data_IF_694720254393
#
_entry.id   IF_694720254393
#
_cell.length_a   1.000
_cell.length_b   1.000
_cell.length_c   1.000
_cell.angle_alpha   90.00
_cell.angle_beta   90.00
_cell.angle_gamma   90.00
#
_symmetry.space_group_name_H-M   'P 1'
#
loop_
_entity.id
_entity.type
_entity.pdbx_description
1 polymer ?
#
# COMPACT_ATOMS: atom_id res chain seq x y z
N UNK A 1 28.18 -0.49 -7.46
CA UNK A 1 27.39 0.17 -6.21
C UNK A 1 25.56 -0.15 -5.55
N UNK A 2 25.64 -1.40 -6.38
CA UNK A 2 24.46 -1.86 -5.89
C UNK A 2 24.13 -2.36 -4.56
N UNK A 3 24.63 -2.18 -3.56
CA UNK A 3 24.74 -2.44 -1.99
C UNK A 3 24.07 -1.58 -0.95
N UNK A 4 24.21 -0.42 -1.62
CA UNK A 4 23.70 0.60 -0.10
C UNK A 4 21.97 0.55 -0.33
N UNK A 5 21.38 0.51 -1.95
CA UNK A 5 20.18 0.60 -2.18
C UNK A 5 18.98 -0.14 -2.13
N UNK A 6 19.45 -1.69 -1.84
CA UNK A 6 18.85 -2.77 -0.90
C UNK A 6 18.82 -2.57 0.16
N UNK A 7 19.89 -2.28 0.68
CA UNK A 7 19.93 -2.39 2.13
C UNK A 7 18.65 -0.68 2.89
N UNK A 8 18.32 -0.14 2.29
CA UNK A 8 17.14 0.29 2.64
C UNK A 8 16.02 0.23 3.07
N UNK A 9 15.40 -0.32 1.46
CA UNK A 9 14.12 -0.90 1.18
C UNK A 9 14.10 -2.55 2.14
N UNK A 10 15.12 -2.91 1.78
CA UNK A 10 14.94 -3.97 2.92
C UNK A 10 14.77 -3.76 4.14
N UNK A 11 15.77 -3.12 4.77
CA UNK A 11 15.61 -2.75 6.27
C UNK A 11 13.63 -1.91 6.41
N UNK A 12 13.57 -1.26 5.95
CA UNK A 12 11.83 -0.82 5.96
C UNK A 12 10.81 -2.08 5.56
N UNK A 13 11.24 -2.74 5.00
CA UNK A 13 10.25 -4.12 4.89
C UNK A 13 10.77 -5.33 5.94
N UNK A 14 11.77 -5.32 6.16
CA UNK A 14 11.80 -6.17 7.57
C UNK A 14 11.52 -5.65 8.81
N UNK A 15 11.52 -4.41 8.97
CA UNK A 15 10.66 -3.42 9.93
C UNK A 15 9.26 -4.07 9.94
N UNK A 16 8.64 -3.59 8.91
CA UNK A 16 6.89 -3.98 8.35
C UNK A 16 6.90 -6.00 9.16
N UNK A 17 7.84 -6.74 8.22
CA UNK A 17 8.22 -7.43 8.80
C UNK A 17 8.16 -8.08 10.37
N UNK A 18 9.02 -7.57 10.58
CA UNK A 18 9.00 -7.85 11.94
C UNK A 18 7.67 -7.16 13.32
N UNK A 19 7.37 -6.18 12.78
CA UNK A 19 6.69 -5.55 13.55
C UNK A 19 4.69 -6.00 13.34
N UNK A 20 4.48 -6.66 11.88
CA UNK A 20 3.33 -7.53 11.76
C UNK A 20 3.70 -9.00 12.27
N UNK A 21 4.86 -9.47 12.62
CA UNK A 21 4.86 -10.94 13.36
C UNK A 21 4.90 -10.63 14.88
N UNK A 22 4.85 -9.70 15.38
CA UNK A 22 5.16 -9.06 16.68
C UNK A 22 3.48 -8.73 17.02
N UNK A 23 2.84 -8.13 16.59
CA UNK A 23 1.64 -7.26 16.56
C UNK A 23 0.47 -8.80 16.59
N UNK A 24 0.84 -9.61 15.48
CA UNK A 24 0.12 -10.74 15.60
C UNK A 24 0.63 -11.72 16.71
N UNK A 25 1.51 -11.95 17.28
CA UNK A 25 1.84 -12.97 17.96
C UNK A 25 1.48 -11.82 19.28
N UNK A 26 1.07 -10.78 19.58
CA UNK A 26 0.71 -10.27 20.65
C UNK A 26 -0.25 -10.67 20.93
N UNK A 27 -1.49 -10.12 19.77
CA UNK A 27 -2.58 -10.58 19.97
C UNK A 27 -3.34 -12.37 20.02
N UNK A 28 -2.39 -12.57 19.60
CA UNK A 28 -2.82 -14.65 19.64
C UNK A 28 -2.60 -14.56 20.71
N UNK A 29 -1.44 -14.99 21.40
CA UNK A 29 -0.86 -15.49 22.84
C UNK A 29 -2.20 -15.53 23.33
N UNK A 30 -2.93 -14.13 24.18
CA UNK A 30 -3.83 -14.28 25.07
C UNK A 30 -5.06 -14.65 24.22
N UNK A 31 -5.56 -14.95 23.22
CA UNK A 31 -6.84 -15.27 22.81
C UNK A 31 -6.63 -16.60 23.15
N UNK A 32 -5.93 -17.63 22.86
CA UNK A 32 -5.06 -19.11 22.86
C UNK A 32 -5.38 -19.54 24.31
N UNK A 33 -4.94 -18.65 25.22
CA UNK A 33 -4.73 -18.66 26.58
C UNK A 33 -6.11 -18.54 27.19
N UNK A 34 -6.86 -17.78 26.41
CA UNK A 34 -7.83 -17.84 27.65
C UNK A 34 -9.60 -18.29 26.53
N UNK A 35 -9.30 -18.57 26.06
CA UNK A 35 -10.29 -19.68 25.22
C UNK A 35 -11.74 -18.76 25.31
N UNK A 36 -11.30 -17.64 24.40
CA UNK A 36 -12.58 -16.40 24.04
C UNK A 36 -13.85 -16.49 23.79
N UNK A 37 -14.97 -16.43 23.88
CA UNK A 37 -16.03 -17.05 23.65
C UNK A 37 -16.18 -18.26 23.50
N UNK A 38 -15.67 -19.47 23.79
CA UNK A 38 -16.32 -20.68 23.92
C UNK A 38 -15.24 -21.05 22.35
N UNK A 39 -14.80 -20.09 21.29
CA UNK A 39 -14.29 -20.68 20.05
C UNK A 39 -13.04 -21.14 20.26
N UNK A 40 -12.93 -21.84 19.05
CA UNK A 40 -11.47 -22.79 18.80
C UNK A 40 -10.49 -21.66 19.08
N UNK A 41 -9.39 -21.95 19.43
CA UNK A 41 -7.87 -21.16 19.55
C UNK A 41 -7.14 -20.87 18.28
N UNK A 42 -8.31 -21.13 16.97
CA UNK A 42 -7.70 -20.16 15.64
C UNK A 42 -8.93 -19.33 15.39
N UNK A 43 -9.70 -19.23 16.27
CA UNK A 43 -10.25 -17.98 15.80
C UNK A 43 -10.07 -17.07 17.03
N UNK A 44 -10.30 -15.58 16.29
CA UNK A 44 -9.68 -14.02 17.04
C UNK A 44 -9.49 -13.03 16.35
N UNK A 45 -9.55 -11.59 17.25
CA UNK A 45 -9.29 -10.81 16.81
C UNK A 45 -8.35 -10.81 15.80
N UNK A 46 -6.79 -11.49 15.93
CA UNK A 46 -5.43 -11.83 14.93
C UNK A 46 -6.06 -12.32 13.55
N UNK A 47 -6.87 -12.53 13.00
CA UNK A 47 -7.50 -13.11 12.23
C UNK A 47 -8.00 -11.88 11.01
N UNK A 48 -7.94 -10.44 11.61
CA UNK A 48 -8.47 -9.45 10.56
C UNK A 48 -7.15 -9.01 10.10
N UNK A 49 -5.70 -9.11 10.79
CA UNK A 49 -4.51 -8.70 10.77
C UNK A 49 -4.03 -9.24 9.08
N UNK A 50 -4.07 -10.51 9.09
CA UNK A 50 -3.37 -11.32 7.40
C UNK A 50 -4.29 -10.36 6.57
N UNK A 51 -4.95 -9.75 6.49
CA UNK A 51 -5.89 -9.38 5.35
C UNK A 51 -5.79 -7.62 5.38
N UNK A 52 -5.70 -6.83 6.74
CA UNK A 52 -4.96 -5.77 6.77
C UNK A 52 -3.42 -5.44 6.25
N UNK A 53 -2.83 -6.50 7.39
CA UNK A 53 -0.97 -6.22 6.96
C UNK A 53 -1.01 -6.49 5.36
N UNK A 54 -1.55 -7.47 5.13
CA UNK A 54 -1.00 -8.03 3.66
C UNK A 54 -1.89 -6.76 2.50
N UNK A 55 -2.55 -6.22 2.92
CA UNK A 55 -2.80 -5.14 1.57
C UNK A 55 -1.98 -4.28 1.98
N UNK A 56 -1.65 -3.31 3.34
CA UNK A 56 -0.66 -2.32 3.63
C UNK A 56 0.87 -2.35 3.31
N UNK A 57 1.19 -3.66 4.18
CA UNK A 57 2.69 -3.28 3.81
C UNK A 57 2.94 -4.68 2.53
N UNK A 58 2.25 -5.48 1.98
CA UNK A 58 2.32 -6.43 0.83
C UNK A 58 3.29 -7.60 1.56
N UNK A 59 3.73 -8.06 0.25
CA UNK A 59 4.34 -9.48 0.63
C UNK A 59 5.01 -9.44 2.35
N UNK A 60 5.98 -8.43 3.29
CA UNK A 60 6.27 -7.94 3.62
C UNK A 60 5.32 -8.16 5.17
N UNK A 61 3.91 -7.92 4.98
CA UNK A 61 3.04 -8.22 6.07
C UNK A 61 2.58 -9.65 6.17
N UNK A 62 2.35 -10.59 4.69
CA UNK A 62 1.91 -11.33 4.58
C UNK A 62 2.25 -12.19 4.80
N UNK A 63 3.90 -12.47 5.25
CA UNK A 63 5.04 -13.48 6.09
C UNK A 63 4.96 -12.73 7.36
N UNK A 64 5.00 -11.91 7.27
CA UNK A 64 5.06 -10.99 8.68
C UNK A 64 3.85 -11.94 10.04
N UNK A 65 2.75 -11.87 8.93
CA UNK A 65 1.63 -12.60 10.66
C UNK A 65 1.63 -14.04 9.69
N UNK A 66 2.16 -14.21 9.01
CA UNK A 66 2.42 -15.93 8.85
C UNK A 66 3.38 -16.35 9.97
N UNK A 67 4.64 -15.88 10.14
CA UNK A 67 5.82 -15.96 11.16
C UNK A 67 4.99 -15.42 12.61
N UNK A 68 4.38 -14.56 12.72
CA UNK A 68 3.36 -14.55 14.37
C UNK A 68 2.55 -15.73 14.88
N UNK A 69 1.99 -16.03 13.48
CA UNK A 69 1.48 -17.23 13.80
C UNK A 69 2.09 -18.57 14.29
N UNK A 70 3.26 -19.00 13.66
CA UNK A 70 4.33 -19.93 13.63
C UNK A 70 4.35 -20.01 14.92
N UNK A 71 5.19 -18.57 15.41
CA UNK A 71 5.74 -18.20 16.69
C UNK A 71 5.10 -18.27 17.59
N UNK A 72 3.67 -18.07 17.63
CA UNK A 72 2.03 -17.57 18.89
C UNK A 72 1.71 -19.32 18.91
N UNK A 73 1.37 -20.13 18.03
CA UNK A 73 1.45 -21.88 17.85
C UNK A 73 2.74 -22.58 18.90
N UNK A 74 3.62 -22.09 18.28
CA UNK A 74 4.87 -22.92 18.89
C UNK A 74 4.96 -22.13 20.84
N UNK A 75 4.90 -21.04 20.67
CA UNK A 75 4.89 -20.58 22.39
C UNK A 75 3.43 -21.45 23.32
N UNK A 76 2.42 -21.49 22.42
CA UNK A 76 1.18 -21.87 22.86
C UNK A 76 1.09 -23.85 22.71
N UNK A 77 2.38 -24.49 22.99
CA UNK A 77 3.06 -25.71 22.82
C UNK A 77 2.01 -26.35 22.03
N UNK A 78 1.76 -25.99 20.50
CA UNK A 78 1.25 -26.74 19.61
C UNK A 78 1.97 -27.60 18.64
N UNK A 79 1.23 -28.77 18.33
CA UNK A 79 2.35 -29.69 17.23
C UNK A 79 2.91 -28.40 15.87
N UNK A 80 3.93 -28.98 16.07
CA UNK A 80 4.94 -28.37 14.48
C UNK A 80 3.70 -28.47 13.44
N UNK A 81 3.30 -29.93 13.11
CA UNK A 81 2.34 -29.78 11.95
C UNK A 81 1.20 -28.42 11.96
N UNK A 82 0.53 -28.79 13.66
CA UNK A 82 -0.84 -27.53 13.64
C UNK A 82 -0.09 -26.03 13.34
N UNK A 83 1.27 -25.83 14.06
CA UNK A 83 1.64 -24.56 13.54
C UNK A 83 2.38 -24.36 12.46
N UNK A 84 2.94 -25.00 11.27
CA UNK A 84 3.38 -25.04 10.26
C UNK A 84 1.81 -24.65 9.18
N UNK A 85 0.37 -25.81 9.46
CA UNK A 85 -1.00 -25.35 8.91
C UNK A 85 -1.18 -24.28 9.09
N UNK A 86 -1.01 -23.91 9.96
CA UNK A 86 -2.16 -22.53 10.93
C UNK A 86 -1.21 -21.15 9.60
N UNK A 87 0.13 -20.80 9.69
CA UNK A 87 1.19 -20.13 9.03
C UNK A 87 0.79 -20.28 7.64
N UNK A 88 0.71 -21.49 7.05
CA UNK A 88 0.47 -21.20 5.57
C UNK A 88 -1.26 -20.50 5.02
N UNK A 89 -2.19 -21.22 6.17
CA UNK A 89 -3.76 -20.56 6.13
C UNK A 89 -3.71 -19.06 6.34
N UNK A 90 -2.61 -18.46 6.94
CA UNK A 90 -2.51 -17.30 7.12
C UNK A 90 -1.94 -16.34 5.81
N UNK A 91 -1.21 -17.18 5.14
CA UNK A 91 -0.13 -16.68 4.35
C UNK A 91 -1.25 -16.89 2.70
N UNK A 92 -1.66 -17.95 2.58
CA UNK A 92 -2.76 -18.25 1.71
C UNK A 92 -3.79 -17.35 1.94
N UNK A 93 -4.78 -17.04 2.83
CA UNK A 93 -5.52 -16.57 3.06
C UNK A 93 -5.27 -14.71 2.48
N UNK A 94 -4.22 -14.06 3.34
CA UNK A 94 -3.77 -12.96 3.21
C UNK A 94 -2.98 -12.73 1.77
N UNK A 95 -2.34 -13.58 0.88
CA UNK A 95 -1.98 -13.53 -0.28
C UNK A 95 -3.22 -13.37 -1.53
N UNK A 96 -4.57 -14.12 -1.28
CA UNK A 96 -5.64 -14.17 -1.47
C UNK A 96 -6.36 -12.82 -1.21
N UNK A 97 -6.23 -12.46 -0.40
CA UNK A 97 -7.13 -11.10 -0.14
C UNK A 97 -6.22 -9.75 -1.20
N UNK A 98 -4.51 -10.07 -0.73
CA UNK A 98 -3.82 -8.91 -1.13
C UNK A 98 -4.23 -8.91 -3.36
N UNK A 99 -4.33 -10.08 -3.57
CA UNK A 99 -4.17 -10.57 -5.35
C UNK A 99 -5.80 -10.10 -5.55
N UNK A 100 -6.74 -10.42 -4.88
CA UNK A 100 -8.27 -10.55 -5.35
C UNK A 100 -8.46 -8.65 -5.48
N UNK A 101 -7.85 -8.03 -4.37
CA UNK A 101 -8.21 -6.56 -4.24
C UNK A 101 -7.80 -5.84 -5.93
N UNK A 102 -6.60 -6.46 -5.80
CA UNK A 102 -6.10 -5.62 -7.49
C UNK A 102 -6.22 -6.17 -8.21
N UNK A 103 -7.11 -7.44 -8.20
CA UNK A 103 -7.29 -7.87 -9.39
C UNK A 103 -8.75 -7.23 -9.66
N UNK A 104 -9.74 -6.66 -9.04
CA UNK A 104 -10.72 -6.15 -8.88
C UNK A 104 -10.32 -4.49 -9.45
N UNK A 105 -9.37 -3.77 -8.36
CA UNK A 105 -9.03 -2.72 -8.23
C UNK A 105 -7.67 -2.30 -8.79
N UNK A 106 -8.14 -2.36 -10.34
CA UNK A 106 -6.81 -1.90 -11.51
C UNK A 106 -6.27 -1.14 -10.80
N UNK A 107 -7.22 0.38 -10.76
CA UNK A 107 -6.89 1.62 -10.23
C UNK A 107 -5.58 1.97 -9.84
N UNK A 108 -5.48 1.14 -8.86
CA UNK A 108 -4.53 0.76 -7.49
C UNK A 108 -4.74 1.82 -6.28
N UNK A 109 -6.04 1.97 -6.33
CA UNK A 109 -6.66 2.99 -5.08
C UNK A 109 -7.10 2.00 -4.13
N UNK A 110 -6.57 2.40 -2.92
CA UNK A 110 -7.03 1.24 -2.05
C UNK A 110 -7.55 2.06 -0.40
N UNK A 111 -8.20 3.08 -0.84
CA UNK A 111 -9.00 3.60 0.02
C UNK A 111 -9.94 3.54 0.53
N UNK A 112 -10.65 3.08 1.49
CA UNK A 112 -12.13 2.96 2.45
C UNK A 112 -13.03 3.96 2.16
N UNK A 113 -12.57 5.42 1.29
CA UNK A 113 -13.72 6.66 1.24
C UNK A 113 -15.31 5.79 1.11
N UNK A 114 -15.83 5.34 0.19
CA UNK A 114 -16.37 5.33 -0.42
C UNK A 114 -17.25 3.93 0.22
N UNK A 115 -19.22 4.01 0.18
CA UNK A 115 -19.43 2.80 1.06
C UNK A 115 -19.06 1.30 0.02
N UNK A 116 -18.93 1.98 -1.30
CA UNK A 116 -18.66 0.60 -2.38
C UNK A 116 -17.71 -0.07 -1.79
N UNK A 117 -16.24 1.62 -1.61
CA UNK A 117 -14.98 0.50 -1.76
C UNK A 117 -15.00 -0.53 -0.15
N UNK A 118 -15.61 0.46 0.75
CA UNK A 118 -16.39 -0.45 2.42
C UNK A 118 -16.67 -2.28 2.20
N UNK A 119 -18.13 -1.96 1.35
CA UNK A 119 -18.04 -3.41 0.97
C UNK A 119 -17.53 -4.20 0.23
N UNK A 120 -16.64 -3.68 -0.60
CA UNK A 120 -16.03 -4.54 -1.74
C UNK A 120 -14.75 -5.36 -0.78
N UNK A 121 -14.27 -4.14 0.20
CA UNK A 121 -13.49 -4.70 0.98
C UNK A 121 -14.05 -6.02 2.42
N UNK A 122 -15.01 -5.03 2.68
CA UNK A 122 -15.35 -6.48 3.71
C UNK A 122 -15.73 -8.05 3.00
N UNK A 123 -16.48 -7.79 1.99
CA UNK A 123 -16.73 -9.19 1.09
C UNK A 123 -15.52 -9.78 0.42
N UNK A 124 -14.69 -9.62 0.10
CA UNK A 124 -13.23 -10.07 0.16
C UNK A 124 -12.32 -10.72 0.84
N UNK A 125 -13.00 -9.80 2.57
CA UNK A 125 -12.93 -10.51 3.36
C UNK A 125 -12.97 -11.48 4.24
N UNK A 126 -14.52 -11.42 4.00
CA UNK A 126 -15.53 -12.72 3.69
C UNK A 126 -14.92 -14.13 3.39
N UNK A 127 -14.74 -13.88 2.05
CA UNK A 127 -13.63 -14.65 0.95
C UNK A 127 -12.57 -15.18 1.63
N UNK A 128 -11.82 -14.08 1.70
CA UNK A 128 -10.51 -14.86 2.06
C UNK A 128 -10.49 -15.51 3.81
N UNK A 129 -11.48 -15.30 4.61
CA UNK A 129 -11.81 -16.01 5.81
C UNK A 129 -12.70 -17.32 6.00
N UNK A 130 -13.12 -17.15 4.73
CA UNK A 130 -13.36 -18.82 4.67
C UNK A 130 -12.83 -19.82 3.96
N UNK A 131 -11.53 -19.30 3.08
CA UNK A 131 -10.37 -19.55 2.62
C UNK A 131 -9.70 -19.90 3.96
N UNK A 132 -9.51 -19.10 4.62
CA UNK A 132 -8.34 -19.13 5.65
C UNK A 132 -9.05 -20.86 6.70
N UNK A 133 -10.44 -20.64 6.95
CA UNK A 133 -11.00 -21.49 7.77
C UNK A 133 -10.86 -23.22 7.10
N UNK A 134 -11.52 -23.37 5.38
CA UNK A 134 -11.10 -23.91 4.92
C UNK A 134 -10.06 -24.81 4.89
N UNK A 135 -8.77 -24.08 4.67
CA UNK A 135 -7.41 -24.56 5.16
C UNK A 135 -7.36 -25.13 6.29
N UNK A 136 -7.85 -24.61 7.45
CA UNK A 136 -7.38 -25.00 8.88
C UNK A 136 -8.16 -26.00 9.03
N UNK A 137 -9.57 -26.51 8.07
CA UNK A 137 -10.28 -27.31 8.32
C UNK A 137 -9.96 -28.64 7.90
N UNK A 138 -9.38 -28.44 6.15
CA UNK A 138 -8.44 -29.31 5.76
C UNK A 138 -7.30 -30.13 6.37
N UNK A 139 -6.15 -29.24 6.92
CA UNK A 139 -5.08 -29.44 7.51
C UNK A 139 -4.86 -30.18 8.92
N UNK A 140 -5.74 -29.23 9.60
CA UNK A 140 -5.82 -29.29 11.52
C UNK A 140 -7.47 -29.93 11.43
N UNK A 141 -8.04 -30.32 11.12
CA UNK A 141 -9.49 -31.42 12.13
C UNK A 141 -9.38 -32.17 12.79
N UNK A 142 -7.65 -32.81 12.40
CA UNK A 142 -7.09 -33.99 13.45
C UNK A 142 -6.73 -33.53 14.53
N UNK A 143 -5.99 -32.25 14.19
CA UNK A 143 -5.40 -31.64 15.37
C UNK A 143 -6.48 -30.88 16.77
N UNK A 144 -7.81 -30.68 16.46
CA UNK A 144 -8.60 -30.12 17.20
C UNK A 144 -9.57 -30.91 17.48
N UNK A 145 -9.75 -31.95 17.19
CA UNK A 145 -10.96 -33.15 17.44
C UNK A 145 -12.39 -32.33 16.85
N UNK A 146 -12.18 -31.47 15.92
CA UNK A 146 -13.36 -30.95 14.72
C UNK A 146 -13.44 -30.97 13.73
N UNK A 147 -14.75 -30.77 13.28
CA UNK A 147 -15.31 -31.08 12.15
C UNK A 147 -14.75 -30.20 11.07
N UNK A 148 -14.82 -30.49 9.71
CA UNK A 148 -14.15 -29.91 8.80
C UNK A 148 -15.28 -28.44 8.27
N UNK A 149 -16.28 -28.61 8.71
CA UNK A 149 -17.70 -27.97 8.88
C UNK A 149 -17.54 -26.96 9.93
N UNK A 150 -16.92 -27.28 11.04
CA UNK A 150 -17.05 -26.43 12.37
C UNK A 150 -15.98 -25.39 12.65
N UNK A 151 -14.69 -25.98 11.71
CA UNK A 151 -13.72 -24.93 11.43
C UNK A 151 -13.41 -24.35 10.50
N UNK A 152 -13.92 -24.34 9.74
CA UNK A 152 -14.62 -23.30 8.39
C UNK A 152 -15.67 -22.31 8.53
N UNK A 153 -16.82 -22.55 9.40
CA UNK A 153 -17.24 -21.62 9.95
C UNK A 153 -16.92 -21.11 11.37
N UNK A 154 -16.38 -21.11 11.93
CA UNK A 154 -16.22 -20.46 13.20
C UNK A 154 -14.89 -19.66 12.73
N UNK A 155 -13.92 -20.20 11.97
CA UNK A 155 -12.62 -19.29 11.64
C UNK A 155 -12.93 -18.63 10.47
N UNK A 156 -13.83 -18.43 9.64
CA UNK A 156 -14.48 -18.03 8.85
C UNK A 156 -15.18 -17.13 8.94
N UNK A 157 -16.19 -17.02 9.72
CA UNK A 157 -17.22 -16.17 10.73
C UNK A 157 -16.49 -15.04 11.96
N UNK A 158 -15.43 -15.79 12.28
CA UNK A 158 -14.33 -15.09 13.24
C UNK A 158 -13.64 -13.98 12.87
N UNK A 159 -13.30 -14.27 11.61
CA UNK A 159 -12.23 -13.52 10.52
C UNK A 159 -13.08 -12.70 10.44
N UNK A 160 -14.46 -12.57 9.51
CA UNK A 160 -15.08 -11.81 8.76
C UNK A 160 -15.75 -10.67 9.96
N UNK A 161 -16.23 -11.15 11.11
CA UNK A 161 -16.44 -10.35 11.78
C UNK A 161 -15.17 -9.01 12.78
N UNK A 162 -14.13 -9.91 13.03
CA UNK A 162 -12.87 -9.35 13.24
C UNK A 162 -12.47 -8.05 12.20
N UNK A 163 -12.71 -8.60 11.07
CA UNK A 163 -12.35 -7.39 9.78
C UNK A 163 -13.48 -6.17 9.89
N UNK A 164 -14.85 -6.37 10.06
CA UNK A 164 -15.75 -5.17 10.30
C UNK A 164 -15.04 -4.79 11.78
N UNK A 165 -15.06 -5.28 12.72
CA UNK A 165 -14.88 -4.77 14.21
C UNK A 165 -13.51 -3.97 14.26
N UNK A 166 -12.40 -4.65 13.94
CA UNK A 166 -11.24 -3.88 14.13
C UNK A 166 -10.57 -4.14 12.77
N UNK A 167 -10.35 -4.91 11.27
CA UNK A 167 -9.29 -4.81 10.51
C UNK A 167 -9.88 -3.51 9.70
N UNK A 168 -11.36 -3.10 9.11
CA UNK A 168 -11.57 -1.86 8.42
C UNK A 168 -10.76 -0.78 9.24
N UNK A 169 -11.43 -0.60 10.81
CA UNK A 169 -11.16 0.87 11.31
C UNK A 169 -9.49 0.81 10.99
N UNK A 170 -8.84 -0.59 11.41
CA UNK A 170 -7.54 -0.38 11.64
C UNK A 170 -6.84 0.24 10.51
N UNK A 171 -6.86 -0.64 8.99
CA UNK A 171 -6.68 -0.38 8.27
C UNK A 171 -6.94 1.71 7.67
N UNK A 172 -8.41 2.33 7.56
CA UNK A 172 -8.59 3.37 7.53
C UNK A 172 -8.10 4.25 8.53
N UNK A 173 -7.61 3.62 9.10
CA UNK A 173 -6.70 4.44 10.73
C UNK A 173 -5.41 4.37 9.97
N UNK A 174 -4.61 3.09 9.46
CA UNK A 174 -3.12 3.39 8.88
C UNK A 174 -3.19 4.34 7.74
N UNK A 175 -4.05 3.94 6.85
CA UNK A 175 -4.31 4.51 5.49
C UNK A 175 -4.56 6.63 5.59
N UNK A 176 -5.64 6.73 6.26
CA UNK A 176 -6.24 7.96 6.26
C UNK A 176 -5.71 8.99 7.51
N UNK A 177 -5.70 8.53 8.62
CA UNK A 177 -5.00 9.10 9.32
C UNK A 177 -3.07 9.36 9.66
N UNK A 178 -2.93 7.83 9.41
CA UNK A 178 -1.11 7.52 9.34
C UNK A 178 -0.42 7.93 8.36
N UNK A 179 -1.62 7.98 6.83
CA UNK A 179 -0.95 8.09 5.70
C UNK A 179 -0.17 7.19 5.32
N UNK A 180 0.06 6.09 5.51
CA UNK A 180 0.24 4.95 5.50
C UNK A 180 0.25 4.38 4.19
N UNK A 181 0.49 4.42 2.87
CA UNK A 181 0.34 4.10 1.38
C UNK A 181 0.61 2.38 1.38
N UNK A 182 -0.61 1.50 0.79
CA UNK A 182 -0.53 0.05 0.63
C UNK A 182 0.20 -0.03 -0.22
N UNK A 183 0.61 -1.29 0.08
CA UNK A 183 1.59 -1.71 -1.28
C UNK A 183 1.33 -2.16 -2.97
N UNK A 184 1.02 -1.54 -3.56
CA UNK A 184 0.53 -1.67 -5.04
C UNK A 184 1.29 -2.82 -5.82
N UNK A 185 1.33 -3.92 -6.18
CA UNK A 185 1.91 -4.79 -7.33
C UNK A 185 2.58 -3.88 -8.29
N UNK A 186 3.46 -4.37 -8.73
CA UNK A 186 4.83 -4.08 -9.69
C UNK A 186 3.56 -4.27 -11.01
N UNK A 187 3.38 -5.26 -11.35
CA UNK A 187 2.59 -5.36 -12.69
C UNK A 187 1.97 -4.12 -13.15
N UNK A 188 1.22 -3.53 -11.63
CA UNK A 188 0.10 -2.15 -12.39
C UNK A 188 0.84 -1.01 -12.26
N UNK A 189 2.31 -1.33 -12.29
CA UNK A 189 3.01 0.23 -12.55
C UNK A 189 3.93 -0.07 -13.61
N UNK A 190 3.89 -1.17 -14.28
CA UNK A 190 4.12 -1.64 -15.65
C UNK A 190 3.59 -1.83 -17.00
N UNK A 191 2.28 -1.30 -16.39
CA UNK A 191 1.13 -1.37 -17.62
C UNK A 191 1.03 -0.25 -18.19
N UNK A 192 1.82 1.31 -18.11
CA UNK A 192 2.87 2.26 -18.77
C UNK A 192 3.49 2.23 -19.43
N UNK A 193 4.62 0.99 -19.07
CA UNK A 193 5.88 0.75 -20.50
C UNK A 193 5.64 -0.01 -21.38
N UNK A 194 4.82 0.03 -22.44
CA UNK A 194 4.46 -0.56 -23.30
C UNK A 194 4.61 0.26 -24.34
N UNK A 195 5.48 0.40 -24.93
CA UNK A 195 5.88 1.70 -26.23
C UNK A 195 4.77 2.38 -27.09
N UNK A 196 3.47 1.52 -27.11
CA UNK A 196 2.43 2.59 -27.80
C UNK A 196 1.76 3.72 -27.29
N UNK A 197 2.05 3.86 -26.15
CA UNK A 197 1.06 5.23 -25.61
C UNK A 197 2.34 6.42 -25.86
N UNK A 198 1.66 7.44 -26.31
CA UNK A 198 2.22 8.81 -26.56
C UNK A 198 2.35 9.54 -25.55
N UNK A 199 3.70 10.02 -25.53
CA UNK A 199 4.16 10.45 -24.44
C UNK A 199 4.47 11.91 -24.57
N UNK A 200 4.26 12.75 -23.12
CA UNK A 200 5.02 13.74 -22.83
C UNK A 200 5.89 14.60 -22.61
N UNK A 201 6.92 15.04 -23.41
CA UNK A 201 8.03 15.10 -22.54
C UNK A 201 8.49 16.71 -22.50
N UNK A 202 8.45 17.28 -21.51
CA UNK A 202 8.73 18.85 -21.23
C UNK A 202 9.96 19.36 -20.63
N UNK A 203 10.69 19.69 -21.00
CA UNK A 203 12.15 20.41 -19.72
C UNK A 203 11.66 22.08 -18.97
N UNK A 204 11.88 21.77 -18.16
CA UNK A 204 11.33 23.45 -17.55
C UNK A 204 12.56 23.86 -16.93
N UNK A 205 13.16 25.42 -17.03
CA UNK A 205 14.57 26.02 -16.30
C UNK A 205 13.64 26.33 -14.99
N UNK A 206 14.73 27.22 -14.07
CA UNK A 206 14.62 27.93 -12.76
C UNK A 206 13.84 29.02 -13.36
N UNK A 207 13.44 29.45 -14.17
CA UNK A 207 12.50 30.80 -14.55
C UNK A 207 10.81 30.17 -14.34
N UNK A 208 10.18 30.97 -13.53
CA UNK A 208 8.80 30.87 -12.82
C UNK A 208 7.55 31.15 -14.18
N UNK A 209 8.48 32.04 -15.16
CA UNK A 209 7.49 32.42 -16.14
C UNK A 209 7.48 30.75 -17.24
N UNK A 210 8.44 30.10 -16.64
CA UNK A 210 8.14 28.47 -18.09
C UNK A 210 7.51 27.33 -17.09
N UNK A 211 6.95 27.69 -15.66
CA UNK A 211 6.34 27.14 -15.38
C UNK A 211 4.66 27.33 -15.97
N UNK A 212 4.57 28.67 -16.30
CA UNK A 212 3.05 29.15 -16.98
C UNK A 212 2.61 28.46 -17.90
N UNK A 213 3.15 26.94 -18.90
CA UNK A 213 2.74 27.01 -19.83
C UNK A 213 3.06 25.33 -19.16
N UNK A 214 3.36 24.76 -18.24
CA UNK A 214 2.72 23.05 -17.44
C UNK A 214 1.34 23.13 -17.78
N UNK A 215 0.49 23.89 -17.26
CA UNK A 215 -0.60 23.33 -16.76
C UNK A 215 -1.68 22.99 -18.42
N UNK A 216 -1.19 23.93 -19.09
CA UNK A 216 -1.91 24.23 -20.69
C UNK A 216 -1.36 23.00 -21.51
N UNK A 217 -0.23 22.58 -21.39
CA UNK A 217 0.51 21.24 -21.87
C UNK A 217 -0.02 20.07 -21.69
N UNK A 218 0.24 20.15 -20.18
CA UNK A 218 -0.82 18.53 -19.69
C UNK A 218 -2.15 18.75 -19.87
N UNK A 219 -2.83 19.81 -20.22
CA UNK A 219 -4.49 19.76 -20.03
C UNK A 219 -4.71 19.43 -21.63
N UNK A 220 -3.79 19.80 -22.75
CA UNK A 220 -3.64 19.29 -23.78
C UNK A 220 -3.32 17.75 -24.25
N UNK A 221 -2.17 17.33 -23.79
CA UNK A 221 -1.93 16.01 -23.59
C UNK A 221 -3.18 15.32 -23.02
N UNK A 222 -3.84 15.30 -22.15
CA UNK A 222 -5.14 14.72 -21.45
C UNK A 222 -6.12 15.07 -22.40
N UNK A 223 -6.39 16.04 -23.15
CA UNK A 223 -7.22 16.09 -24.14
C UNK A 223 -7.26 15.16 -25.60
N UNK A 224 -5.61 15.15 -26.17
CA UNK A 224 -5.35 14.18 -26.82
C UNK A 224 -5.35 12.81 -26.54
N UNK A 225 -5.50 12.55 -25.19
CA UNK A 225 -5.08 11.25 -24.56
C UNK A 225 -6.90 10.50 -24.25
N UNK A 226 -7.73 11.45 -24.26
CA UNK A 226 -9.29 11.03 -23.94
C UNK A 226 -8.83 10.59 -22.04
N UNK A 227 -8.41 11.04 -21.41
CA UNK A 227 -8.26 11.08 -20.25
C UNK A 227 -9.41 11.95 -19.43
N UNK A 228 -10.32 11.35 -18.78
CA UNK A 228 -11.24 11.83 -17.97
C UNK A 228 -10.90 13.10 -17.35
N UNK A 229 -11.80 14.43 -17.15
CA UNK A 229 -11.37 15.39 -16.44
C UNK A 229 -11.20 15.66 -15.49
N UNK A 230 -11.39 14.82 -14.21
CA UNK A 230 -11.46 14.46 -12.67
C UNK A 230 -9.53 13.77 -12.87
N UNK A 231 -9.41 13.25 -13.67
CA UNK A 231 -7.95 12.52 -13.32
C UNK A 231 -7.15 13.29 -13.94
N UNK A 232 -7.01 14.28 -15.14
CA UNK A 232 -6.83 14.95 -15.77
C UNK A 232 -6.19 16.36 -15.35
N UNK A 233 -7.33 16.67 -14.24
CA UNK A 233 -7.10 17.88 -13.41
C UNK A 233 -5.94 17.46 -11.69
N UNK A 234 -6.17 16.08 -11.79
CA UNK A 234 -5.62 15.42 -10.78
C UNK A 234 -3.86 15.19 -11.43
N UNK A 235 -3.65 14.77 -12.43
CA UNK A 235 -2.30 15.11 -13.24
C UNK A 235 -1.44 16.34 -13.07
N UNK A 236 -2.45 17.48 -14.01
CA UNK A 236 -2.08 18.85 -13.97
C UNK A 236 -1.79 18.88 -12.54
N UNK A 237 -2.49 19.24 -11.39
CA UNK A 237 -2.40 19.42 -10.35
C UNK A 237 -1.31 19.07 -9.34
N UNK A 238 -0.36 18.00 -9.64
CA UNK A 238 0.05 16.82 -9.08
C UNK A 238 1.73 17.37 -9.78
N UNK A 239 1.31 18.13 -10.83
CA UNK A 239 3.01 17.86 -11.77
C UNK A 239 3.24 19.47 -11.27
N UNK A 240 2.14 20.60 -11.56
CA UNK A 240 2.59 21.92 -11.24
C UNK A 240 2.89 21.82 -9.67
N UNK A 241 2.31 21.42 -9.08
CA UNK A 241 2.74 21.50 -7.64
C UNK A 241 3.98 20.56 -6.94
N UNK A 242 4.20 20.18 -7.31
CA UNK A 242 5.84 19.55 -7.33
C UNK A 242 6.95 20.08 -7.98
N UNK A 243 6.57 20.39 -9.72
CA UNK A 243 7.53 21.36 -10.25
C UNK A 243 7.64 22.83 -9.47
N UNK A 244 6.66 23.36 -8.76
CA UNK A 244 6.95 24.51 -7.97
C UNK A 244 7.89 24.28 -6.84
N UNK A 245 7.77 22.98 -6.13
CA UNK A 245 8.64 22.45 -4.74
C UNK A 245 9.75 22.27 -5.25
N UNK A 246 10.12 21.90 -6.78
CA UNK A 246 11.26 21.19 -7.04
C UNK A 246 12.39 22.89 -7.38
N UNK A 247 11.32 23.94 -8.29
CA UNK A 247 12.26 25.01 -8.98
C UNK A 247 12.59 25.59 -7.82
N UNK A 248 12.11 25.87 -6.02
CA UNK A 248 12.46 26.60 -5.02
C UNK A 248 14.00 26.36 -4.80
N UNK A 249 14.60 24.62 -5.03
CA UNK A 249 15.65 24.23 -4.64
C UNK A 249 16.56 23.69 -6.40
N UNK A 250 16.22 24.16 -6.98
CA UNK A 250 17.03 24.13 -8.78
C UNK A 250 18.27 25.11 -8.60
N UNK A 251 19.46 24.62 -9.08
CA UNK A 251 20.43 24.99 -9.63
C UNK A 251 19.94 26.39 -10.89
N UNK A 252 20.56 27.27 -10.67
CA UNK A 252 20.62 28.73 -11.88
C UNK A 252 20.05 27.74 -12.83
N UNK A 253 21.23 26.91 -13.48
CA UNK A 253 21.32 26.43 -14.98
C UNK A 253 20.46 24.91 -14.91
N UNK A 254 19.79 24.14 -13.78
CA UNK A 254 19.26 23.32 -13.81
C UNK A 254 18.05 23.35 -14.67
N UNK A 255 18.06 21.81 -15.09
CA UNK A 255 16.14 21.96 -16.07
C UNK A 255 15.23 20.66 -15.01
N UNK A 256 14.03 20.68 -14.79
CA UNK A 256 13.43 19.29 -14.71
C UNK A 256 13.07 18.73 -16.01
N UNK A 257 13.07 17.76 -15.93
CA UNK A 257 12.87 16.88 -17.09
C UNK A 257 11.09 16.52 -16.75
N UNK A 258 10.12 16.69 -17.38
CA UNK A 258 8.86 16.03 -17.21
C UNK A 258 8.62 15.05 -18.10
N UNK A 259 8.14 13.73 -17.70
CA UNK A 259 7.86 12.76 -18.45
C UNK A 259 6.14 12.70 -17.96
N UNK A 260 5.24 12.56 -19.39
CA UNK A 260 3.84 11.74 -18.71
C UNK A 260 3.79 10.75 -19.57
N UNK A 261 3.46 9.64 -19.24
CA UNK A 261 2.91 8.58 -19.96
C UNK A 261 1.75 7.81 -19.84
N UNK A 262 0.72 7.35 -20.61
CA UNK A 262 -0.67 7.49 -21.02
C UNK A 262 -1.01 6.05 -21.23
N UNK A 263 -0.95 4.83 -19.81
CA UNK A 263 -1.44 3.65 -20.56
C UNK A 263 -2.57 3.53 -20.07
N UNK A 264 -3.08 2.23 -19.52
CA UNK A 264 -4.09 2.00 -18.34
C UNK A 264 -3.85 2.76 -16.96
N UNK A 265 -2.72 3.49 -16.83
CA UNK A 265 -2.58 4.07 -15.65
C UNK A 265 -1.49 5.36 -16.36
N UNK A 266 -1.97 6.61 -15.78
CA UNK A 266 -0.86 7.75 -16.17
C UNK A 266 0.53 7.81 -15.34
N UNK A 267 1.61 7.87 -15.82
CA UNK A 267 2.60 8.01 -15.22
C UNK A 267 3.25 9.47 -15.32
N UNK A 268 3.64 9.61 -13.94
CA UNK A 268 4.15 11.23 -13.73
C UNK A 268 5.91 11.01 -13.47
N UNK A 269 6.51 11.07 -14.58
CA UNK A 269 8.44 10.92 -13.95
C UNK A 269 8.60 12.54 -14.17
N UNK A 270 9.50 12.81 -12.90
CA UNK A 270 10.09 14.19 -12.90
C UNK A 270 11.57 14.31 -12.73
N UNK A 271 12.55 14.49 -13.53
CA UNK A 271 14.24 14.51 -13.40
C UNK A 271 14.50 15.57 -12.97
N UNK A 272 15.32 16.37 -12.28
CA UNK A 272 15.95 17.06 -11.87
C UNK A 272 17.33 16.99 -11.24
N UNK A 273 18.51 18.06 -11.36
CA UNK A 273 19.72 18.01 -11.01
C UNK A 273 19.94 19.02 -9.30
N UNK A 274 20.96 18.52 -8.78
CA UNK A 274 21.09 19.17 -7.15
C UNK A 274 21.25 18.37 -6.25
N UNK A 275 20.92 18.99 -5.34
CA UNK A 275 21.07 18.70 -3.72
C UNK A 275 20.36 17.32 -3.87
N UNK A 276 20.09 16.30 -2.88
CA UNK A 276 19.37 15.55 -2.56
C UNK A 276 17.52 16.12 -1.70
N UNK A 277 16.94 16.17 -3.06
CA UNK A 277 15.62 16.99 -2.14
C UNK A 277 14.47 15.59 -2.51
N UNK A 278 13.80 15.29 -1.16
CA UNK A 278 12.82 14.83 -1.89
C UNK A 278 11.36 15.25 -1.40
N UNK A 279 10.40 16.47 -1.80
CA UNK A 279 8.94 16.60 -1.60
C UNK A 279 8.04 15.74 -1.17
N UNK A 280 8.15 14.51 -1.26
CA UNK A 280 7.64 13.82 -0.65
C UNK A 280 7.88 13.02 0.82
N UNK A 281 9.45 13.45 1.12
CA UNK A 281 9.75 13.92 2.91
C UNK A 281 8.99 14.86 3.52
N UNK A 282 7.71 14.79 3.65
CA UNK A 282 6.90 16.04 4.54
C UNK A 282 7.99 15.75 6.15
N UNK A 283 8.27 17.65 6.50
CA UNK A 283 8.48 17.67 7.77
C UNK A 283 8.22 18.90 7.99
N UNK A 284 7.16 19.15 9.24
CA UNK A 284 6.92 19.82 9.82
C UNK A 284 8.43 20.94 10.40
N UNK A 285 8.35 22.60 9.52
CA UNK A 285 8.68 22.97 10.16
C UNK A 285 8.17 24.24 11.37
N UNK A 286 9.05 24.64 12.48
CA UNK A 286 8.55 25.19 13.21
C UNK A 286 8.44 26.51 12.67
N UNK A 287 7.24 27.18 12.21
CA UNK A 287 6.50 28.29 12.14
C UNK A 287 5.34 28.69 11.77
N UNK A 288 4.36 27.38 12.24
CA UNK A 288 2.67 27.34 11.75
C UNK A 288 2.22 27.26 10.65
N UNK A 289 0.79 27.73 10.01
CA UNK A 289 0.19 27.13 9.16
C UNK A 289 1.34 27.43 7.67
N UNK A 290 1.33 29.00 8.19
CA UNK A 290 2.14 29.30 7.22
C UNK A 290 3.13 29.00 6.45
N UNK A 291 4.27 28.70 7.22
CA UNK A 291 5.46 27.86 7.14
C UNK A 291 5.42 26.05 6.24
N UNK A 292 4.36 25.90 6.56
CA UNK A 292 3.89 24.25 6.17
C UNK A 292 2.82 24.30 5.14
N UNK A 293 2.45 25.49 4.06
CA UNK A 293 1.73 25.86 2.94
C UNK A 293 2.29 24.58 1.91
N UNK A 294 3.23 24.28 2.02
CA UNK A 294 4.32 23.27 0.79
C UNK A 294 3.81 22.08 1.29
N UNK A 295 3.42 21.92 2.65
CA UNK A 295 3.05 20.52 3.23
C UNK A 295 1.55 20.22 2.83
N UNK A 296 1.12 21.73 2.89
CA UNK A 296 -0.45 21.09 2.34
C UNK A 296 -0.60 20.72 0.99
N UNK A 297 -0.24 21.56 -0.50
CA UNK A 297 0.56 20.56 -1.57
C UNK A 297 0.89 19.40 -1.97
N UNK A 298 2.21 19.41 -1.19
CA UNK A 298 2.37 17.43 -0.74
C UNK A 298 1.56 16.60 -0.39
N UNK A 299 0.69 17.40 0.60
CA UNK A 299 -0.93 16.23 1.12
C UNK A 299 -1.89 15.85 -0.47
N UNK A 300 -1.87 16.98 -0.92
CA UNK A 300 -3.08 17.37 -2.03
C UNK A 300 -2.29 16.19 -2.90
N UNK A 301 -1.14 16.53 -3.70
CA UNK A 301 -0.22 15.35 -3.98
C UNK A 301 -0.45 13.85 -4.12
N UNK A 302 -0.24 13.82 -2.36
CA UNK A 302 -0.16 12.37 -2.35
C UNK A 302 -1.91 11.27 -2.05
N UNK A 303 -2.95 12.85 -1.95
CA UNK A 303 -3.96 12.40 -1.87
C UNK A 303 -4.57 11.66 -3.33
N UNK A 304 -4.25 12.55 -4.09
CA UNK A 304 -4.91 12.56 -6.07
C UNK A 304 -3.94 11.71 -6.34
N UNK A 305 -2.20 11.46 -5.84
CA UNK A 305 -1.67 9.82 -6.41
C UNK A 305 -1.55 8.59 -5.92
N UNK A 306 -2.15 7.44 -6.88
CA UNK A 306 -1.87 6.09 -6.16
C UNK A 306 -0.61 5.77 -5.91
N UNK A 307 -0.03 5.97 -6.22
CA UNK A 307 1.64 5.81 -6.13
C UNK A 307 2.23 7.12 -6.12
N UNK A 308 3.44 6.88 -5.11
CA UNK A 308 4.56 8.08 -5.13
C UNK A 308 6.07 7.64 -5.24
N UNK A 309 6.83 7.09 -5.64
CA UNK A 309 8.17 6.97 -5.66
C UNK A 309 9.33 8.27 -5.84
N UNK A 310 10.35 7.93 -5.19
CA UNK A 310 11.74 8.89 -4.89
C UNK A 310 12.79 8.12 -5.26
N UNK A 311 13.51 8.71 -6.22
CA UNK A 311 14.90 7.71 -6.83
C UNK A 311 15.94 8.96 -6.59
N UNK A 312 17.13 9.03 -6.68
CA UNK A 312 18.90 9.48 -6.83
C UNK A 312 19.59 8.74 -7.53
N UNK A 313 20.22 9.31 -8.85
CA UNK A 313 20.57 8.36 -9.00
C UNK A 313 21.83 9.36 -9.95
N UNK A 314 23.23 9.35 -9.81
CA UNK A 314 24.51 10.09 -10.15
C UNK A 314 23.90 11.41 -10.41
N UNK A 315 23.90 11.69 -9.23
CA UNK A 315 23.62 12.97 -8.45
C UNK A 315 21.77 13.81 -9.48
N UNK A 316 21.43 13.02 -10.21
CA UNK A 316 20.19 13.34 -10.83
C UNK A 316 18.99 12.80 -9.48
N UNK A 317 17.94 13.53 -9.14
CA UNK A 317 16.78 13.28 -8.62
C UNK A 317 15.63 12.67 -9.22
N UNK A 318 14.44 11.61 -9.37
CA UNK A 318 13.69 11.28 -10.17
C UNK A 318 13.06 11.03 -9.02
N UNK A 319 11.35 11.70 -9.19
CA UNK A 319 10.52 11.47 -9.12
C UNK A 319 9.76 10.82 -9.86
N UNK A 320 8.85 9.67 -8.76
CA UNK A 320 7.58 8.88 -10.30
C UNK A 320 6.41 8.97 -9.38
N UNK A 321 5.20 8.51 -10.02
CA UNK A 321 4.26 8.97 -9.54
C UNK A 321 3.30 8.43 -10.73
N UNK A 322 2.11 7.69 -9.89
CA UNK A 322 1.03 7.46 -11.03
C UNK A 322 0.12 7.97 -10.47
N UNK A 323 -1.10 8.32 -11.17
CA UNK A 323 -2.19 9.25 -11.30
C UNK A 323 -3.29 8.46 -11.63
#
# INVERSE_FOLDING_TARGET
MKGKRSNYITKERLGCFVACAVVYLFLDIPFRAMGFLNLLPLAGPKNALPMVAGLVFGPAGILGTAVGALVSGWVSGASFRAVASEAVSVAAASTFFYRFWYLIRRDGKTDLKSAGHMVQFFLTGVVAGFLMGGLEGILLADSYDSGFLTLCLEVGLSSSAWLLLIGMPVFILLTSVFAIRPWVPVHLFAAGDREEAGELVMDIGSDVQELAGVGDAVALYNEQKGIPAQRGYAIMSCVEELSVLIQQRLPETGKIHICIRSGSNVVVRLQYPGERYNPFAVRVAPGGPGANLDILGILMVREMAVHVGYRRRQEENELTMIV
#
